data_IF_375401757231
#
_entry.id   IF_375401757231
#
_cell.length_a   1.000
_cell.length_b   1.000
_cell.length_c   1.000
_cell.angle_alpha   90.00
_cell.angle_beta   90.00
_cell.angle_gamma   90.00
#
_symmetry.space_group_name_H-M   'P 1'
#
loop_
_entity.id
_entity.type
_entity.pdbx_description
1 polymer ?
#
# COMPACT_ATOMS: atom_id res chain seq x y z
N UNK A 1 0.14 7.77 -10.06
CA UNK A 1 1.18 7.50 -9.08
C UNK A 1 2.18 6.26 -10.12
N UNK A 2 3.07 6.52 -10.62
CA UNK A 2 3.54 5.10 -11.00
C UNK A 2 4.20 4.30 -10.26
N UNK A 3 4.47 2.86 -10.93
CA UNK A 3 4.79 2.14 -9.60
C UNK A 3 6.02 1.40 -10.53
N UNK A 4 6.92 0.83 -9.98
CA UNK A 4 8.33 -0.18 -10.20
C UNK A 4 8.52 -1.05 -9.39
N UNK A 5 7.67 -2.53 -9.68
CA UNK A 5 8.04 -3.07 -9.02
C UNK A 5 7.51 -3.54 -7.63
N UNK A 6 7.65 -4.21 -6.63
CA UNK A 6 7.03 -4.72 -5.17
C UNK A 6 7.85 -4.12 -4.11
N UNK A 7 7.49 -3.29 -3.62
CA UNK A 7 7.92 -2.21 -2.46
C UNK A 7 7.15 -1.81 -1.86
N UNK A 8 7.08 -0.92 -0.79
CA UNK A 8 6.43 -0.04 -0.28
C UNK A 8 6.70 1.56 -0.55
N UNK A 9 5.30 2.55 -1.42
CA UNK A 9 5.51 3.58 -1.85
C UNK A 9 4.86 4.56 -0.61
N UNK A 10 5.93 5.49 -0.82
CA UNK A 10 4.90 6.46 0.53
C UNK A 10 4.35 7.38 -0.62
N UNK A 11 3.28 7.68 -0.53
CA UNK A 11 2.52 8.85 -1.06
C UNK A 11 1.89 10.49 -0.33
N UNK A 12 2.63 10.67 0.89
CA UNK A 12 1.79 11.59 1.50
C UNK A 12 1.81 13.05 1.00
N UNK A 13 3.01 13.41 0.29
CA UNK A 13 3.46 14.21 -0.54
C UNK A 13 2.54 14.72 -1.63
N UNK A 14 1.89 13.47 -2.43
CA UNK A 14 1.16 13.53 -3.01
C UNK A 14 -0.19 13.90 -2.90
N UNK A 15 -0.63 13.17 -1.92
CA UNK A 15 -2.06 13.63 -0.47
C UNK A 15 -1.89 15.06 -0.31
N UNK A 16 -0.78 15.01 0.42
CA UNK A 16 -0.81 16.57 0.37
C UNK A 16 -1.43 17.52 0.02
N UNK A 17 -0.37 17.45 -1.70
CA UNK A 17 -0.58 18.36 -3.11
C UNK A 17 -2.09 18.53 -3.20
N UNK A 18 -2.53 17.45 -3.38
CA UNK A 18 -4.16 16.98 -3.52
C UNK A 18 -5.15 17.90 -2.50
N UNK A 19 -4.63 18.07 -1.53
CA UNK A 19 -5.75 19.00 -0.32
C UNK A 19 -5.23 20.38 -0.86
N UNK A 20 -4.22 20.73 -1.02
CA UNK A 20 -3.66 22.24 -1.49
C UNK A 20 -4.85 22.74 -2.62
N UNK A 21 -4.52 21.57 -3.92
CA UNK A 21 -4.83 22.40 -5.50
C UNK A 21 -6.55 22.04 -5.12
N UNK A 22 -7.22 21.62 -4.10
CA UNK A 22 -8.50 20.93 -3.69
C UNK A 22 -9.43 21.91 -2.82
N UNK A 23 -8.31 23.19 -2.24
CA UNK A 23 -8.34 23.60 -0.89
C UNK A 23 -9.52 23.18 0.16
N UNK A 24 -9.14 22.07 0.15
CA UNK A 24 -9.47 21.33 1.57
C UNK A 24 -8.54 21.30 2.56
N UNK A 25 -9.34 22.28 3.61
CA UNK A 25 -8.61 22.35 4.92
C UNK A 25 -8.27 21.46 5.95
N UNK A 26 -10.10 20.89 6.24
CA UNK A 26 -10.53 20.38 7.63
C UNK A 26 -11.31 19.31 7.27
N UNK A 27 -11.74 18.22 7.60
CA UNK A 27 -12.20 16.81 7.75
C UNK A 27 -11.98 15.76 7.29
N UNK A 28 -12.25 15.13 6.98
CA UNK A 28 -11.77 13.48 6.76
C UNK A 28 -11.96 13.45 5.26
N UNK A 29 -10.49 12.68 5.20
CA UNK A 29 -9.94 12.15 3.18
C UNK A 29 -10.57 10.65 3.32
N UNK A 30 -11.08 10.04 2.69
CA UNK A 30 -10.89 8.45 2.60
C UNK A 30 -10.02 8.41 1.51
N UNK A 31 -9.15 7.38 1.16
CA UNK A 31 -8.53 7.14 0.23
C UNK A 31 -8.97 5.47 0.35
N UNK A 32 -8.99 5.12 -0.94
CA UNK A 32 -8.95 3.57 -1.73
C UNK A 32 -8.44 3.15 -2.77
N UNK A 33 -7.95 1.84 -2.79
CA UNK A 33 -7.73 1.44 -4.19
C UNK A 33 -8.11 0.10 -4.72
N UNK A 34 -8.61 0.19 -5.64
CA UNK A 34 -9.44 -0.59 -5.94
C UNK A 34 -8.69 -1.81 -7.27
N UNK A 35 -7.26 -2.38 -6.33
CA UNK A 35 -6.92 -3.28 -7.26
C UNK A 35 -6.38 -4.46 -5.96
N UNK A 36 -6.34 -5.89 -6.48
CA UNK A 36 -6.18 -7.13 -5.86
C UNK A 36 -4.52 -7.41 -5.61
N UNK A 37 -3.41 -6.30 -6.20
CA UNK A 37 -2.38 -6.47 -5.95
C UNK A 37 -1.27 -5.36 -5.19
N UNK A 38 -2.57 -4.14 -4.60
CA UNK A 38 -1.84 -2.93 -4.13
C UNK A 38 -3.04 -2.63 -2.88
N UNK A 39 -2.32 -2.36 -1.95
CA UNK A 39 -3.29 -1.92 -0.89
C UNK A 39 -2.61 -0.56 -0.21
N UNK A 40 -3.07 -0.45 1.26
CA UNK A 40 -2.49 0.93 1.85
C UNK A 40 -2.22 0.09 3.36
N UNK A 41 -1.74 0.96 3.78
CA UNK A 41 -0.90 0.76 5.18
C UNK A 41 -0.65 2.08 5.69
N UNK A 42 -0.35 2.66 7.15
CA UNK A 42 -0.53 3.65 7.77
C UNK A 42 0.89 3.05 8.79
N UNK A 43 2.13 3.62 8.29
CA UNK A 43 3.71 3.44 9.45
C UNK A 43 4.05 4.76 9.28
N UNK A 44 4.80 4.82 10.51
CA UNK A 44 5.71 5.92 10.56
C UNK A 44 6.99 5.34 9.21
N UNK A 45 7.45 6.60 8.75
CA UNK A 45 8.35 6.41 7.85
C UNK A 45 10.03 7.35 8.03
N UNK A 46 10.48 6.79 9.12
CA UNK A 46 11.69 8.04 9.72
C UNK A 46 12.84 7.39 9.24
N UNK A 47 12.74 5.75 9.67
CA UNK A 47 13.84 4.78 9.39
C UNK A 47 13.50 3.94 8.15
N UNK A 48 14.54 3.98 7.15
CA UNK A 48 14.32 3.19 5.68
C UNK A 48 14.52 1.83 5.90
N UNK A 49 15.27 1.21 7.26
CA UNK A 49 15.07 -0.12 7.79
C UNK A 49 13.78 -0.72 7.98
N UNK A 50 12.59 0.08 8.43
CA UNK A 50 11.18 -0.30 8.51
C UNK A 50 10.85 -1.28 7.69
N UNK A 51 10.70 -0.20 6.46
CA UNK A 51 10.55 -0.78 5.10
C UNK A 51 11.29 -1.80 4.61
N UNK A 52 11.93 -1.76 4.82
CA UNK A 52 13.10 -3.20 4.53
C UNK A 52 12.75 -4.44 5.07
N UNK A 53 12.31 -4.55 6.51
CA UNK A 53 12.12 -5.46 7.48
C UNK A 53 10.02 -5.85 6.83
N UNK A 54 9.61 -4.82 6.64
CA UNK A 54 7.73 -4.97 6.54
C UNK A 54 8.20 -6.11 4.99
N UNK A 55 9.44 -5.53 3.93
CA UNK A 55 8.89 -5.91 2.77
C UNK A 55 9.52 -7.36 2.96
N UNK A 56 10.74 -7.76 3.64
CA UNK A 56 11.14 -8.93 3.78
C UNK A 56 10.17 -10.21 5.04
N UNK A 57 9.66 -9.25 5.88
CA UNK A 57 8.55 -9.71 6.85
C UNK A 57 6.94 -10.79 6.04
N UNK A 58 6.78 -10.08 4.69
CA UNK A 58 5.77 -10.05 3.94
C UNK A 58 6.23 -11.18 3.02
N UNK A 59 7.32 -10.68 2.67
CA UNK A 59 8.29 -11.81 1.27
C UNK A 59 8.29 -13.10 2.46
N UNK A 60 8.25 -13.47 3.34
CA UNK A 60 8.74 -15.32 4.33
C UNK A 60 7.15 -15.19 4.78
N UNK A 61 6.36 -14.53 5.08
CA UNK A 61 4.97 -15.15 5.20
C UNK A 61 4.10 -15.17 3.90
N UNK A 62 4.48 -14.66 2.76
CA UNK A 62 3.62 -14.70 1.99
C UNK A 62 4.85 -15.07 0.51
N UNK A 63 5.34 -16.56 0.43
CA UNK A 63 6.13 -16.58 -0.22
C UNK A 63 5.37 -16.77 -1.89
N UNK A 64 6.85 -16.44 -3.19
CA UNK A 64 6.39 -16.39 -4.38
C UNK A 64 6.44 -17.77 -4.61
N UNK A 65 5.85 -18.69 -4.32
CA UNK A 65 5.78 -20.23 -4.67
C UNK A 65 4.76 -21.07 -4.97
N UNK A 66 5.19 -21.17 -6.85
CA UNK A 66 3.54 -21.76 -7.27
C UNK A 66 2.94 -23.12 -7.29
N UNK A 67 4.20 -23.45 -6.08
CA UNK A 67 3.75 -25.20 -5.10
C UNK A 67 2.40 -24.82 -4.23
N UNK A 68 2.88 -23.68 -3.91
CA UNK A 68 2.19 -23.46 -2.42
C UNK A 68 0.45 -23.03 -2.76
N UNK A 69 0.33 -22.39 -3.78
CA UNK A 69 -1.41 -21.91 -4.64
C UNK A 69 -1.75 -22.93 -5.73
N UNK A 70 -3.04 -22.10 -5.67
CA UNK A 70 -4.10 -23.06 -7.17
C UNK A 70 -3.83 -22.22 -8.08
N UNK A 71 -4.45 -20.71 -7.49
CA UNK A 71 -4.02 -19.76 -8.74
C UNK A 71 -3.03 -19.53 -8.76
N UNK A 72 -2.43 -19.81 -10.43
CA UNK A 72 -0.62 -19.68 -10.29
C UNK A 72 -1.03 -19.01 -12.12
N UNK A 73 -2.05 -19.01 -12.93
CA UNK A 73 -1.94 -18.68 -14.26
C UNK A 73 -1.47 -17.58 -14.47
N UNK A 74 -1.62 -16.53 -13.78
CA UNK A 74 -1.07 -15.21 -14.08
C UNK A 74 0.32 -15.06 -13.50
N UNK A 75 0.97 -16.13 -13.10
CA UNK A 75 2.31 -15.96 -12.61
C UNK A 75 2.60 -16.14 -11.21
N UNK A 76 4.00 -16.28 -10.73
CA UNK A 76 4.01 -16.82 -9.24
C UNK A 76 3.77 -16.04 -8.47
N UNK A 77 3.67 -14.74 -8.56
CA UNK A 77 3.75 -12.96 -8.01
C UNK A 77 2.18 -12.65 -7.64
N UNK A 78 1.38 -13.30 -8.67
CA UNK A 78 -0.04 -12.66 -8.73
C UNK A 78 -1.31 -13.36 -7.34
N UNK A 79 -0.72 -14.81 -6.54
CA UNK A 79 -1.28 -15.07 -5.74
C UNK A 79 -0.62 -14.55 -4.73
N UNK A 80 0.81 -14.46 -4.02
CA UNK A 80 1.12 -13.94 -2.84
C UNK A 80 0.54 -12.30 -2.87
N UNK A 81 0.51 -11.84 -4.26
CA UNK A 81 -0.23 -10.62 -4.08
C UNK A 81 -1.59 -9.95 -3.39
N UNK A 82 -2.80 -11.29 -3.96
CA UNK A 82 -3.46 -11.31 -3.75
C UNK A 82 -3.65 -11.39 -1.78
N UNK A 83 -2.92 -12.11 -1.58
CA UNK A 83 -2.69 -12.61 0.41
C UNK A 83 -2.17 -11.37 0.76
N UNK A 84 -1.11 -10.94 0.24
CA UNK A 84 -0.96 -9.50 0.98
C UNK A 84 -1.79 -8.39 0.91
N UNK A 85 -2.18 -8.04 -0.23
CA UNK A 85 -3.40 -7.33 -0.50
C UNK A 85 -5.24 -7.66 0.65
N UNK A 86 -5.00 -9.09 1.08
CA UNK A 86 -6.29 -9.60 1.87
C UNK A 86 -5.42 -9.31 3.71
N UNK A 87 -4.53 -8.80 3.30
CA UNK A 87 -3.57 -8.89 4.93
C UNK A 87 -3.29 -7.38 5.34
N UNK A 88 -3.98 -6.67 4.40
CA UNK A 88 -3.33 -5.12 4.74
C UNK A 88 -4.75 -4.20 4.31
N UNK A 89 -4.88 -2.86 4.17
CA UNK A 89 -6.05 -2.07 3.80
C UNK A 89 -5.99 -1.76 2.33
N UNK A 90 -7.14 -1.78 1.97
CA UNK A 90 -7.55 -0.94 0.57
C UNK A 90 -8.32 -0.09 0.53
N UNK A 91 -8.56 0.93 2.09
CA UNK A 91 -9.06 1.92 1.94
C UNK A 91 -8.29 2.08 3.38
N UNK A 92 -8.23 3.91 3.50
CA UNK A 92 -7.91 4.38 5.16
C UNK A 92 -8.47 5.33 5.22
N UNK A 93 -9.15 6.28 6.07
CA UNK A 93 -9.99 7.47 6.59
C UNK A 93 -8.93 8.04 7.39
N UNK A 94 -8.62 8.86 7.06
CA UNK A 94 -7.66 10.14 7.81
C UNK A 94 -8.06 11.61 7.99
N UNK A 95 -7.93 12.21 9.50
CA UNK A 95 -8.38 13.12 9.27
C UNK A 95 -7.36 14.48 8.79
N UNK A 96 -8.03 15.19 8.25
CA UNK A 96 -7.60 16.85 8.04
C UNK A 96 -7.48 17.54 8.87
N UNK A 97 -6.31 18.35 9.02
CA UNK A 97 -6.41 19.78 9.50
C UNK A 97 -5.53 20.76 9.40
N UNK A 98 -5.66 21.77 8.89
CA UNK A 98 -4.75 22.96 8.39
C UNK A 98 -4.33 22.48 6.72
N UNK A 99 -4.99 21.69 6.08
CA UNK A 99 -4.39 21.07 4.87
C UNK A 99 -3.26 20.53 4.87
N UNK A 100 -3.19 19.25 6.05
CA UNK A 100 -2.34 18.34 5.66
C UNK A 100 -3.75 16.91 6.37
#
# INVERSE_FOLDING_TARGET
>A
MNTNGQRLYEFTNQTNNWLNDNEFNNGIINISIQHTSASLIIQENADPDVQTDLINFFNKLVPMDNSLYIHTAEGKDDMPAHIKSALTNNQISLSVKNNE
#
